data_IF_939255710291
#
_entry.id   IF_939255710291
#
_cell.length_a   1.000
_cell.length_b   1.000
_cell.length_c   1.000
_cell.angle_alpha   90.00
_cell.angle_beta   90.00
_cell.angle_gamma   90.00
#
_symmetry.space_group_name_H-M   'P 1'
#
loop_
_entity.id
_entity.type
_entity.pdbx_description
1 polymer ?
#
# COMPACT_ATOMS: atom_id res chain seq x y z
N UNK A 1 -8.35 13.83 40.36
CA UNK A 1 -9.07 15.55 40.49
C UNK A 1 -9.08 15.68 42.32
N UNK A 2 -10.34 14.82 42.50
CA UNK A 2 -10.52 15.04 44.03
C UNK A 2 -9.72 14.61 45.48
N UNK A 3 -8.54 13.58 45.08
CA UNK A 3 -7.73 13.53 45.90
C UNK A 3 -7.31 14.64 47.41
N UNK A 4 -7.77 15.98 46.86
CA UNK A 4 -6.82 17.02 47.30
C UNK A 4 -4.95 17.48 46.97
N UNK A 5 -5.35 17.10 45.76
CA UNK A 5 -3.24 16.94 45.37
C UNK A 5 -3.70 17.96 44.29
N UNK A 6 -4.92 18.65 43.78
CA UNK A 6 -5.07 19.27 42.71
C UNK A 6 -6.16 21.12 43.59
N UNK A 7 -5.71 22.05 43.06
CA UNK A 7 -6.45 23.19 43.47
C UNK A 7 -8.14 23.10 43.46
N UNK A 8 -8.20 21.87 42.46
CA UNK A 8 -10.00 22.07 42.74
C UNK A 8 -10.44 20.55 43.76
N UNK A 9 -9.32 19.86 44.57
CA UNK A 9 -10.23 19.11 45.24
C UNK A 9 -10.56 19.76 46.53
N UNK A 10 -10.55 21.00 47.05
CA UNK A 10 -10.93 22.03 47.85
C UNK A 10 -11.98 23.15 47.06
N UNK A 11 -12.95 22.88 45.71
CA UNK A 11 -14.00 24.00 45.51
C UNK A 11 -14.80 22.65 44.86
N UNK A 12 -16.12 23.14 45.75
CA UNK A 12 -17.46 22.61 45.17
C UNK A 12 -17.70 22.69 44.01
N UNK A 13 -17.19 23.90 43.07
CA UNK A 13 -17.45 23.78 41.49
C UNK A 13 -16.11 23.68 40.57
N UNK A 14 -16.40 22.90 40.05
CA UNK A 14 -15.67 22.78 38.85
C UNK A 14 -16.16 23.06 37.30
N UNK A 15 -15.58 24.26 36.80
CA UNK A 15 -16.05 24.82 35.57
C UNK A 15 -15.51 23.73 34.36
N UNK A 16 -16.31 23.22 33.37
CA UNK A 16 -16.37 22.68 32.45
C UNK A 16 -17.13 23.26 31.03
N UNK A 17 -15.87 23.45 29.89
CA UNK A 17 -16.42 24.19 28.51
C UNK A 17 -16.83 23.35 27.92
N UNK A 18 -18.03 22.07 28.58
CA UNK A 18 -18.90 21.70 27.60
C UNK A 18 -20.39 21.76 27.66
N UNK A 19 -20.90 21.30 26.40
CA UNK A 19 -22.71 21.92 26.59
C UNK A 19 -23.05 21.22 27.44
N UNK A 20 -23.99 21.67 27.79
CA UNK A 20 -25.35 20.81 29.22
C UNK A 20 -25.53 19.51 28.46
N UNK A 21 -25.62 19.23 27.39
CA UNK A 21 -26.23 18.29 26.43
C UNK A 21 -25.31 17.22 26.41
N UNK A 22 -24.20 17.45 26.18
CA UNK A 22 -22.72 16.92 26.29
C UNK A 22 -22.74 15.73 27.46
N UNK A 23 -22.63 16.88 28.62
CA UNK A 23 -21.98 16.78 29.84
C UNK A 23 -23.03 15.87 30.74
N UNK A 24 -24.54 16.02 30.44
CA UNK A 24 -26.12 15.02 30.98
C UNK A 24 -25.35 13.66 30.30
N UNK A 25 -25.19 13.58 29.11
CA UNK A 25 -25.01 12.19 28.30
C UNK A 25 -23.90 11.37 29.13
N UNK A 26 -22.92 11.98 29.61
CA UNK A 26 -21.46 11.46 30.02
C UNK A 26 -21.94 11.06 31.53
N UNK A 27 -22.64 11.61 32.63
CA UNK A 27 -22.63 11.47 33.67
C UNK A 27 -24.02 10.42 33.32
N UNK A 28 -24.73 10.71 33.30
CA UNK A 28 -25.85 9.38 32.77
C UNK A 28 -25.31 8.18 32.48
N UNK A 29 -24.24 8.25 31.65
CA UNK A 29 -23.46 6.77 31.21
C UNK A 29 -22.93 6.30 32.62
N UNK A 30 -21.86 7.42 32.91
CA UNK A 30 -21.21 6.99 34.66
C UNK A 30 -21.79 6.68 35.53
N UNK A 31 -23.36 7.33 35.69
CA UNK A 31 -23.83 6.18 36.71
C UNK A 31 -24.94 5.15 36.83
N UNK A 32 -25.81 5.14 35.55
CA UNK A 32 -26.34 4.49 35.24
C UNK A 32 -25.84 3.32 33.93
N UNK A 33 -24.52 2.93 33.73
CA UNK A 33 -23.95 2.64 32.46
C UNK A 33 -24.51 2.53 30.68
N UNK A 34 -25.64 3.56 30.84
CA UNK A 34 -26.16 3.71 29.64
C UNK A 34 -26.41 5.30 29.78
N UNK A 35 -26.41 5.86 28.02
CA UNK A 35 -26.80 7.01 27.85
C UNK A 35 -27.30 7.04 26.55
N UNK A 36 -28.71 8.04 26.35
CA UNK A 36 -29.43 8.12 24.93
C UNK A 36 -28.45 9.66 24.58
N UNK A 37 -27.99 9.57 22.89
CA UNK A 37 -27.39 10.32 22.27
C UNK A 37 -27.09 10.87 21.12
N UNK A 38 -27.57 12.08 20.72
CA UNK A 38 -27.68 12.84 19.63
C UNK A 38 -26.56 12.66 18.85
N UNK A 39 -26.83 12.60 17.53
CA UNK A 39 -25.78 12.79 16.62
C UNK A 39 -25.15 14.22 16.52
N UNK A 40 -25.67 15.35 16.94
CA UNK A 40 -25.18 16.39 17.09
C UNK A 40 -23.95 16.77 18.21
N UNK A 41 -24.26 16.09 19.08
CA UNK A 41 -23.37 15.95 20.86
C UNK A 41 -21.68 14.58 20.47
N UNK A 42 -22.15 14.11 19.73
CA UNK A 42 -21.32 13.03 19.63
C UNK A 42 -19.46 13.55 19.38
N UNK A 43 -19.51 14.71 18.65
CA UNK A 43 -17.62 15.16 18.75
C UNK A 43 -17.31 15.82 20.01
N UNK A 44 -18.43 16.45 20.83
CA UNK A 44 -18.27 16.83 22.16
C UNK A 44 -18.16 16.12 23.02
N UNK A 45 -18.95 14.79 23.13
CA UNK A 45 -19.06 13.61 23.89
C UNK A 45 -17.62 13.13 23.68
N UNK A 46 -17.27 12.64 22.65
CA UNK A 46 -15.63 12.17 22.12
C UNK A 46 -14.44 12.77 23.15
N UNK A 47 -14.29 14.48 22.84
CA UNK A 47 -13.56 15.01 23.60
C UNK A 47 -13.56 14.98 25.06
N UNK A 48 -14.64 15.32 25.61
CA UNK A 48 -15.14 14.76 26.89
C UNK A 48 -14.47 13.65 27.38
N UNK A 49 -15.22 12.48 26.99
CA UNK A 49 -14.64 11.47 26.74
C UNK A 49 -12.86 10.84 27.14
N UNK A 50 -12.16 11.05 26.06
CA UNK A 50 -10.86 11.12 25.64
C UNK A 50 -10.07 11.81 26.72
N UNK A 51 -10.60 13.19 27.68
CA UNK A 51 -10.31 13.51 28.41
C UNK A 51 -10.31 13.47 29.68
N UNK A 52 -11.42 12.50 29.99
CA UNK A 52 -11.20 11.52 31.21
C UNK A 52 -11.23 10.49 31.20
N UNK A 53 -10.62 9.78 30.17
CA UNK A 53 -10.11 8.41 30.06
C UNK A 53 -11.06 7.24 30.25
N UNK A 54 -11.93 7.44 29.92
CA UNK A 54 -13.71 6.34 30.07
C UNK A 54 -13.47 5.32 28.90
N UNK A 55 -12.70 4.58 28.81
CA UNK A 55 -12.58 3.56 27.52
C UNK A 55 -13.55 2.36 27.41
N UNK A 56 -14.58 2.19 27.94
CA UNK A 56 -15.93 1.53 27.61
C UNK A 56 -17.24 2.27 27.10
N UNK A 57 -17.16 3.44 27.39
CA UNK A 57 -17.63 4.70 27.04
C UNK A 57 -16.96 4.87 24.98
N UNK A 58 -15.54 5.07 25.00
CA UNK A 58 -14.91 5.11 24.05
C UNK A 58 -15.49 4.35 23.32
N UNK A 59 -15.07 3.29 23.34
CA UNK A 59 -15.98 1.97 22.38
C UNK A 59 -17.23 1.88 22.05
N UNK A 60 -18.16 2.24 22.92
CA UNK A 60 -19.43 2.56 22.89
C UNK A 60 -20.01 3.33 21.52
N UNK A 61 -18.49 4.36 21.74
CA UNK A 61 -19.13 5.53 20.73
C UNK A 61 -18.66 5.46 19.55
N UNK A 62 -17.55 4.59 19.32
CA UNK A 62 -16.57 4.06 17.98
C UNK A 62 -17.90 2.90 17.41
N UNK A 63 -18.19 2.52 17.75
CA UNK A 63 -19.31 1.67 17.19
C UNK A 63 -20.55 2.35 16.66
N UNK A 64 -20.64 3.24 17.84
CA UNK A 64 -21.91 4.38 17.05
C UNK A 64 -21.80 4.99 15.66
N UNK A 65 -20.38 5.38 15.81
CA UNK A 65 -19.91 5.98 15.00
C UNK A 65 -19.46 5.26 13.43
N UNK A 66 -19.40 3.71 13.48
CA UNK A 66 -19.70 2.93 12.87
C UNK A 66 -20.64 2.82 11.65
N UNK A 67 -22.17 2.62 12.72
CA UNK A 67 -23.14 2.39 12.08
C UNK A 67 -24.14 3.64 11.77
N UNK A 68 -23.31 4.96 11.90
CA UNK A 68 -23.95 6.33 11.79
C UNK A 68 -23.18 7.26 11.10
N UNK A 69 -22.19 6.86 10.66
CA UNK A 69 -21.51 7.63 9.71
C UNK A 69 -22.08 8.90 8.88
N UNK A 70 -22.29 10.07 9.07
CA UNK A 70 -22.58 10.56 7.93
C UNK A 70 -21.36 12.00 7.28
N UNK A 71 -21.33 12.07 6.30
CA UNK A 71 -20.28 13.20 5.64
C UNK A 71 -20.21 14.41 6.36
N UNK A 72 -21.06 15.23 6.98
CA UNK A 72 -21.21 15.97 7.92
C UNK A 72 -20.53 15.86 9.39
N UNK A 73 -20.73 14.99 9.97
CA UNK A 73 -20.52 14.12 10.75
C UNK A 73 -19.05 13.62 10.72
N UNK A 74 -18.52 12.96 9.62
CA UNK A 74 -17.37 12.75 9.35
C UNK A 74 -16.06 13.79 9.01
N UNK A 75 -16.97 15.52 8.58
CA UNK A 75 -16.02 16.36 8.32
C UNK A 75 -16.32 17.22 9.64
N UNK A 76 -16.89 17.23 10.69
CA UNK A 76 -16.98 18.02 11.83
C UNK A 76 -15.71 16.70 12.53
N UNK A 77 -15.36 15.44 12.82
CA UNK A 77 -14.73 14.88 13.67
C UNK A 77 -12.93 15.35 13.22
N UNK A 78 -13.01 14.92 11.49
CA UNK A 78 -11.37 15.27 11.03
C UNK A 78 -11.27 17.00 11.68
N UNK A 79 -12.15 17.96 11.90
CA UNK A 79 -11.67 19.27 11.93
C UNK A 79 -11.22 19.53 13.49
N UNK A 80 -12.44 18.85 14.09
CA UNK A 80 -12.80 19.11 15.61
C UNK A 80 -11.94 18.27 16.55
N UNK A 81 -11.85 17.53 16.30
CA UNK A 81 -11.21 15.73 16.74
C UNK A 81 -10.12 15.65 16.26
N UNK A 82 -9.03 15.96 15.29
CA UNK A 82 -8.17 15.16 15.00
C UNK A 82 -7.04 14.48 15.89
N UNK A 83 -6.92 15.73 16.66
CA UNK A 83 -5.91 15.53 17.61
C UNK A 83 -6.23 14.02 18.66
N UNK A 84 -7.51 14.01 18.63
CA UNK A 84 -7.63 12.70 19.92
C UNK A 84 -8.57 11.54 18.98
N UNK A 85 -8.61 11.45 17.83
CA UNK A 85 -8.55 10.17 17.16
C UNK A 85 -7.59 9.19 17.57
N UNK A 86 -7.84 8.12 17.51
CA UNK A 86 -7.09 6.53 17.60
C UNK A 86 -6.74 6.24 16.29
N UNK A 87 -5.41 5.32 15.90
CA UNK A 87 -5.50 5.27 14.79
C UNK A 87 -6.66 4.30 13.90
N UNK A 88 -7.32 3.36 14.69
CA UNK A 88 -8.57 2.39 14.21
C UNK A 88 -9.85 3.78 14.01
N UNK A 89 -10.28 4.84 14.21
CA UNK A 89 -10.93 5.79 14.11
C UNK A 89 -10.74 6.25 13.31
N UNK A 90 -9.20 6.61 13.56
CA UNK A 90 -8.85 7.62 12.16
C UNK A 90 -8.64 6.97 10.69
N UNK A 91 -8.23 5.63 10.87
CA UNK A 91 -8.29 5.07 9.59
C UNK A 91 -9.82 4.67 8.76
N UNK A 92 -10.92 4.54 9.70
CA UNK A 92 -12.09 4.35 9.35
C UNK A 92 -12.53 6.03 8.68
N UNK A 93 -12.48 7.17 9.09
CA UNK A 93 -12.49 8.55 8.73
C UNK A 93 -12.23 8.59 7.43
N UNK A 94 -10.39 8.22 7.17
CA UNK A 94 -10.00 8.23 6.08
C UNK A 94 -10.68 7.59 4.58
N UNK A 95 -10.94 6.17 5.34
CA UNK A 95 -11.50 5.21 4.48
C UNK A 95 -13.26 5.84 4.02
N UNK A 96 -14.14 6.25 4.77
CA UNK A 96 -15.23 6.90 4.60
C UNK A 96 -15.18 8.35 3.78
N UNK A 97 -14.14 8.77 4.12
CA UNK A 97 -13.54 10.14 2.78
C UNK A 97 -13.51 9.97 1.81
N UNK A 98 -12.67 8.40 1.53
CA UNK A 98 -12.46 8.14 0.10
C UNK A 98 -13.61 7.81 -0.71
N UNK A 99 -14.48 6.89 -0.12
CA UNK A 99 -15.51 6.05 -0.56
C UNK A 99 -16.98 6.82 -0.98
N UNK A 100 -16.82 8.29 0.20
CA UNK A 100 -17.84 9.24 0.11
C UNK A 100 -17.65 10.59 -0.40
N UNK A 101 -16.14 11.10 -1.67
CA UNK A 101 -15.56 12.48 -1.32
C UNK A 101 -16.33 13.39 -1.80
N UNK A 102 -17.20 12.96 -2.96
CA UNK A 102 -18.17 13.60 -3.95
C UNK A 102 -19.21 15.03 -2.72
N UNK A 103 -19.80 13.71 -1.28
CA UNK A 103 -20.18 14.27 -0.74
C UNK A 103 -19.54 15.31 0.68
N UNK A 104 -18.42 14.62 1.01
CA UNK A 104 -17.32 15.57 1.85
C UNK A 104 -17.09 16.42 1.17
N UNK A 105 -16.81 16.94 0.21
CA UNK A 105 -16.39 18.41 -0.88
C UNK A 105 -17.38 19.08 -0.73
N UNK A 106 -18.93 18.92 -0.74
CA UNK A 106 -19.71 19.81 -0.75
C UNK A 106 -20.20 20.20 1.09
N UNK A 107 -19.62 19.50 2.02
CA UNK A 107 -19.96 19.88 3.40
C UNK A 107 -19.22 21.31 3.19
N UNK A 108 -19.37 22.01 4.21
CA UNK A 108 -18.75 23.41 5.03
C UNK A 108 -17.55 23.29 5.41
N UNK A 109 -17.71 22.70 6.37
CA UNK A 109 -16.19 22.47 7.02
C UNK A 109 -15.18 21.41 6.30
N UNK A 110 -15.23 21.08 4.57
CA UNK A 110 -14.60 20.88 3.79
C UNK A 110 -13.03 21.51 3.51
N UNK A 111 -13.39 23.49 3.95
CA UNK A 111 -12.81 24.16 3.75
C UNK A 111 -11.30 24.22 4.50
N UNK A 112 -11.54 24.03 5.81
CA UNK A 112 -11.17 23.88 7.52
C UNK A 112 -10.41 22.43 7.00
N UNK A 113 -10.62 21.65 6.33
CA UNK A 113 -9.66 20.36 6.34
C UNK A 113 -8.15 20.56 6.66
N UNK A 114 -7.32 20.03 7.45
CA UNK A 114 -5.88 19.84 7.03
C UNK A 114 -5.29 19.51 6.05
N UNK A 115 -3.97 20.06 5.73
CA UNK A 115 -3.28 19.89 4.28
C UNK A 115 -2.79 18.62 4.15
N UNK A 116 -2.66 18.09 5.35
CA UNK A 116 -1.65 16.54 4.96
C UNK A 116 -2.79 15.18 4.47
N UNK A 117 -4.37 15.49 4.87
CA UNK A 117 -5.47 15.05 4.51
C UNK A 117 -5.65 15.17 3.09
N UNK A 118 -5.70 16.53 2.82
CA UNK A 118 -6.23 16.43 1.76
C UNK A 118 -5.15 16.36 0.62
N UNK A 119 -3.78 16.00 0.78
CA UNK A 119 -2.74 15.18 0.02
C UNK A 119 -2.63 13.85 0.58
N UNK A 120 -3.05 13.42 0.89
CA UNK A 120 -3.09 12.08 1.41
C UNK A 120 -4.70 11.02 0.22
N UNK A 121 -5.53 11.89 0.57
CA UNK A 121 -6.68 11.65 0.05
C UNK A 121 -6.78 11.82 -1.22
N UNK A 122 -6.01 12.84 -2.15
CA UNK A 122 -5.93 13.46 -3.46
C UNK A 122 -5.04 12.83 -4.27
N UNK A 123 -4.07 12.15 -3.43
CA UNK A 123 -2.84 11.34 -3.60
C UNK A 123 -3.17 9.98 -4.13
N UNK A 124 -4.39 9.21 -3.36
CA UNK A 124 -4.90 8.17 -3.45
C UNK A 124 -5.96 7.60 -4.44
N UNK A 125 -5.20 6.58 -5.12
CA UNK A 125 -5.78 5.86 -6.21
C UNK A 125 -7.24 5.65 -6.60
N UNK A 126 -7.53 5.47 -5.21
CA UNK A 126 -9.23 4.82 -4.60
C UNK A 126 -10.41 5.49 -4.07
N UNK A 127 -9.93 6.84 -4.48
CA UNK A 127 -10.72 8.11 -4.47
C UNK A 127 -12.34 7.60 -5.43
N UNK A 128 -12.90 7.94 -4.44
CA UNK A 128 -14.39 7.69 -5.25
C UNK A 128 -14.95 8.59 -5.66
N UNK A 129 -14.76 9.22 -7.08
CA UNK A 129 -15.57 10.23 -7.83
C UNK A 129 -15.76 9.82 -9.49
N UNK A 130 -17.19 10.54 -9.68
CA UNK A 130 -18.00 10.06 -10.96
C UNK A 130 -16.79 10.79 -12.20
N UNK A 131 -16.48 11.88 -11.73
CA UNK A 131 -15.35 13.02 -12.83
C UNK A 131 -14.22 13.47 -11.80
N UNK A 132 -13.33 13.69 -12.50
CA UNK A 132 -12.01 14.99 -12.15
C UNK A 132 -12.48 16.41 -11.90
N UNK A 133 -13.69 16.59 -12.30
CA UNK A 133 -13.87 17.81 -12.10
C UNK A 133 -14.50 18.54 -10.92
N UNK A 134 -14.55 17.00 -10.28
CA UNK A 134 -15.27 17.16 -9.07
C UNK A 134 -13.96 17.52 -8.06
N UNK A 135 -13.50 16.86 -8.01
CA UNK A 135 -11.93 16.51 -7.86
C UNK A 135 -11.19 18.46 -7.55
N UNK A 136 -10.88 18.92 -8.99
CA UNK A 136 -10.68 20.30 -9.09
C UNK A 136 -11.76 21.19 -8.52
N UNK A 137 -12.84 20.78 -8.61
CA UNK A 137 -14.05 21.76 -7.46
C UNK A 137 -13.97 21.40 -6.42
N UNK A 138 -13.35 20.58 -5.75
CA UNK A 138 -13.17 20.07 -4.41
C UNK A 138 -11.76 21.02 -4.05
N UNK A 139 -10.96 20.96 -4.86
CA UNK A 139 -9.84 22.27 -4.34
C UNK A 139 -9.65 23.51 -4.35
N UNK A 140 -10.68 23.87 -5.97
CA UNK A 140 -11.12 25.38 -5.26
C UNK A 140 -11.95 25.63 -4.64
N UNK A 141 -12.88 25.26 -3.39
CA UNK A 141 -13.72 25.06 -2.51
C UNK A 141 -12.52 25.48 -1.23
N UNK A 142 -11.27 24.40 -1.02
CA UNK A 142 -10.65 24.22 0.13
C UNK A 142 -9.80 25.79 -0.27
N UNK A 143 -9.30 25.92 -1.33
CA UNK A 143 -8.72 27.06 -1.71
C UNK A 143 -9.64 28.82 -1.17
N UNK A 144 -10.45 28.55 -1.46
CA UNK A 144 -11.38 29.97 -1.68
C UNK A 144 -11.74 30.29 -0.46
N UNK A 145 -12.15 29.25 0.90
CA UNK A 145 -12.14 29.39 2.00
C UNK A 145 -10.96 29.65 2.95
N UNK A 146 -9.76 29.48 2.82
CA UNK A 146 -8.65 30.51 3.03
C UNK A 146 -7.75 30.94 1.91
N UNK A 147 -7.78 31.52 1.27
CA UNK A 147 -6.97 31.74 -0.30
C UNK A 147 -5.81 32.13 0.29
N UNK A 148 -5.19 32.40 1.57
CA UNK A 148 -3.35 32.86 2.32
C UNK A 148 -2.77 31.21 2.17
N UNK A 149 -3.76 30.14 1.18
CA UNK A 149 -3.17 29.32 1.21
C UNK A 149 -2.36 28.47 0.24
N UNK A 150 -2.41 30.00 -0.79
CA UNK A 150 -1.62 29.74 -2.28
C UNK A 150 -0.98 28.66 -2.54
N UNK A 151 0.27 28.46 -2.04
CA UNK A 151 1.14 27.85 -1.66
C UNK A 151 1.17 25.96 -1.79
N UNK A 152 0.09 25.96 -1.17
CA UNK A 152 -0.48 24.67 -0.58
C UNK A 152 -1.30 24.07 -1.69
N UNK A 153 -2.69 25.10 -2.08
CA UNK A 153 -3.26 25.25 -3.04
C UNK A 153 -2.28 24.65 -4.34
N UNK A 154 -0.95 25.21 -4.81
CA UNK A 154 -0.21 25.14 -6.21
C UNK A 154 -0.26 23.33 -6.24
N UNK A 155 0.38 22.47 -4.95
CA UNK A 155 0.68 21.82 -5.01
C UNK A 155 -0.27 20.92 -4.91
N UNK A 156 -1.51 20.86 -4.52
CA UNK A 156 -2.79 20.19 -4.53
C UNK A 156 -3.63 20.40 -6.00
N UNK A 157 -3.28 21.71 -6.90
CA UNK A 157 -3.79 21.68 -8.30
C UNK A 157 -2.55 20.57 -8.93
N UNK A 158 -1.19 20.30 -8.41
CA UNK A 158 -0.57 19.45 -9.59
C UNK A 158 -1.06 17.85 -9.20
N UNK A 159 -1.70 17.40 -8.30
CA UNK A 159 -2.18 16.22 -7.99
C UNK A 159 -3.70 15.57 -9.03
N UNK A 160 -3.98 17.17 -9.52
CA UNK A 160 -5.30 16.85 -10.42
C UNK A 160 -5.11 16.64 -11.66
N UNK A 161 -5.53 15.85 -11.86
CA UNK A 161 -5.29 14.91 -13.53
C UNK A 161 -5.93 15.93 -14.60
N UNK A 162 -5.56 17.21 -14.96
CA UNK A 162 -6.02 17.88 -15.79
C UNK A 162 -6.63 16.77 -17.41
N UNK A 163 -5.71 15.90 -17.58
CA UNK A 163 -6.13 15.54 -19.10
C UNK A 163 -7.23 14.89 -18.92
N UNK A 164 -7.90 14.35 -17.69
CA UNK A 164 -8.92 13.63 -17.38
C UNK A 164 -10.28 14.76 -17.48
N UNK A 165 -9.92 16.11 -17.81
CA UNK A 165 -11.18 16.72 -17.81
C UNK A 165 -11.84 17.45 -18.95
N UNK A 166 -13.13 17.37 -19.26
CA UNK A 166 -13.85 17.56 -20.36
C UNK A 166 -12.86 19.14 -20.94
N UNK A 167 -13.14 18.72 -21.75
CA UNK A 167 -12.36 19.76 -23.50
C UNK A 167 -12.80 21.49 -23.42
N UNK A 168 -14.40 21.33 -22.67
CA UNK A 168 -15.05 22.38 -22.49
C UNK A 168 -14.60 22.95 -21.05
N UNK A 169 -14.65 22.02 -20.40
CA UNK A 169 -14.10 22.61 -19.21
C UNK A 169 -12.74 23.72 -18.82
N UNK A 170 -11.80 22.24 -19.80
CA UNK A 170 -10.15 23.15 -20.17
C UNK A 170 -10.60 24.36 -20.52
N UNK A 171 -11.39 24.39 -21.75
CA UNK A 171 -11.24 25.35 -22.60
C UNK A 171 -11.99 27.03 -21.58
N UNK A 172 -13.03 26.67 -20.80
CA UNK A 172 -13.18 27.65 -19.67
C UNK A 172 -11.90 27.42 -18.33
N UNK A 173 -11.48 27.12 -17.84
CA UNK A 173 -10.06 27.24 -17.52
C UNK A 173 -9.14 28.33 -17.87
N UNK A 174 -8.72 27.89 -19.28
CA UNK A 174 -7.65 28.60 -20.07
C UNK A 174 -8.69 30.19 -19.84
N UNK A 175 -9.23 30.91 -20.42
CA UNK A 175 -10.06 31.79 -20.36
C UNK A 175 -10.27 32.58 -19.38
N UNK A 176 -10.15 32.10 -18.24
CA UNK A 176 -9.56 32.12 -16.64
C UNK A 176 -10.34 33.57 -16.09
N UNK A 177 -11.45 33.03 -15.49
CA UNK A 177 -12.25 34.11 -14.35
C UNK A 177 -12.06 33.83 -13.00
N UNK A 178 -11.77 32.37 -12.54
CA UNK A 178 -11.93 31.46 -11.67
C UNK A 178 -11.10 32.24 -10.22
N UNK A 179 -9.68 31.78 -10.43
CA UNK A 179 -8.82 31.54 -9.09
C UNK A 179 -7.87 32.87 -9.64
N UNK A 180 -7.44 33.80 -8.51
CA UNK A 180 -6.45 34.97 -9.05
C UNK A 180 -5.03 34.35 -8.19
N UNK A 181 -4.03 34.66 -8.21
CA UNK A 181 -2.70 35.03 -7.38
C UNK A 181 -2.20 33.45 -8.61
N UNK A 182 -1.09 32.79 -7.81
CA UNK A 182 -0.29 31.95 -8.31
C UNK A 182 -0.98 30.80 -8.49
N UNK A 183 -1.75 30.64 -8.16
CA UNK A 183 -3.36 28.79 -8.72
C UNK A 183 -3.65 29.41 -9.80
N UNK A 184 -3.88 30.44 -10.12
CA UNK A 184 -4.67 30.75 -11.38
C UNK A 184 -4.13 30.41 -12.35
N UNK A 185 -2.54 31.13 -12.57
CA UNK A 185 -2.07 31.06 -13.28
C UNK A 185 -1.66 29.44 -13.99
N UNK A 186 -0.89 28.48 -12.68
CA UNK A 186 -0.83 27.56 -13.02
C UNK A 186 -2.27 26.76 -13.55
N UNK A 187 -3.58 26.98 -13.13
CA UNK A 187 -4.36 26.88 -13.68
C UNK A 187 -4.25 27.03 -15.26
N UNK A 188 -4.41 27.78 -15.54
CA UNK A 188 -4.64 28.14 -17.10
C UNK A 188 -3.12 27.88 -18.10
N UNK A 189 -2.09 27.38 -17.45
CA UNK A 189 -1.09 26.64 -17.85
C UNK A 189 -1.00 25.20 -18.02
N UNK A 190 -1.82 24.92 -16.76
CA UNK A 190 -1.74 23.14 -16.75
C UNK A 190 -2.92 23.05 -18.01
N UNK A 191 -4.07 23.96 -17.97
CA UNK A 191 -4.86 23.55 -18.93
C UNK A 191 -4.55 23.63 -20.65
N UNK A 192 -3.76 24.31 -20.52
CA UNK A 192 -3.34 24.77 -22.27
C UNK A 192 -2.06 23.65 -22.38
N UNK A 193 -1.70 23.05 -21.12
CA UNK A 193 -0.76 21.72 -21.79
C UNK A 193 -1.74 20.58 -21.79
N UNK A 194 -3.23 20.20 -20.89
CA UNK A 194 -3.87 19.41 -21.23
C UNK A 194 -4.74 19.02 -22.70
N UNK A 195 -4.77 20.66 -22.63
CA UNK A 195 -5.37 21.20 -24.36
C UNK A 195 -5.02 20.93 -25.31
N UNK A 196 -3.77 20.55 -25.36
CA UNK A 196 -2.64 19.89 -26.44
C UNK A 196 -3.00 18.66 -26.59
N UNK A 197 -2.91 17.47 -25.58
CA UNK A 197 -3.12 16.41 -25.42
C UNK A 197 -4.82 15.98 -25.83
N UNK A 198 -5.46 16.85 -26.03
CA UNK A 198 -7.25 16.91 -26.69
C UNK A 198 -7.26 17.15 -28.11
N UNK A 199 -6.21 17.54 -29.06
CA UNK A 199 -5.78 18.08 -30.14
C UNK A 199 -5.67 16.70 -30.26
N UNK A 200 -5.71 16.52 -32.09
CA UNK A 200 -5.31 14.97 -32.87
C UNK A 200 -3.72 15.38 -33.39
N UNK A 201 -3.38 16.71 -33.26
CA UNK A 201 -1.46 17.01 -33.35
C UNK A 201 -0.96 16.44 -32.55
N UNK A 202 -1.49 16.67 -31.05
CA UNK A 202 -0.79 15.60 -30.01
C UNK A 202 -0.54 14.50 -29.87
N UNK A 203 -1.48 13.44 -30.18
CA UNK A 203 -1.01 12.05 -30.49
C UNK A 203 0.48 11.88 -31.44
N UNK A 204 0.79 12.71 -32.06
CA UNK A 204 1.88 12.37 -33.08
C UNK A 204 3.17 12.36 -32.80
N UNK A 205 3.62 13.83 -32.15
CA UNK A 205 4.98 14.67 -31.76
C UNK A 205 5.09 14.20 -30.68
N UNK A 206 6.03 13.48 -29.95
CA UNK A 206 6.71 13.78 -28.55
C UNK A 206 7.14 14.83 -28.01
N UNK A 207 7.68 14.98 -27.07
CA UNK A 207 8.03 16.46 -26.08
C UNK A 207 8.80 17.33 -26.83
N UNK A 208 8.72 18.55 -26.68
CA UNK A 208 9.98 18.97 -27.00
C UNK A 208 10.91 19.86 -25.81
N UNK A 209 12.38 19.30 -26.14
CA UNK A 209 13.29 19.70 -25.25
C UNK A 209 13.67 21.75 -24.80
N UNK A 210 13.93 21.95 -23.86
CA UNK A 210 14.37 23.23 -23.48
C UNK A 210 15.19 23.47 -22.71
N UNK A 211 16.16 24.26 -23.31
CA UNK A 211 17.36 24.22 -22.29
C UNK A 211 17.43 25.16 -21.37
N UNK A 212 18.02 24.98 -20.06
CA UNK A 212 18.87 25.77 -19.69
C UNK A 212 17.58 26.24 -18.29
N UNK A 213 16.96 25.25 -17.14
CA UNK A 213 15.86 25.13 -16.14
C UNK A 213 16.98 24.47 -15.28
N UNK A 214 17.04 25.27 -13.78
CA UNK A 214 17.63 24.38 -12.48
C UNK A 214 16.97 23.16 -12.23
N UNK A 215 17.67 21.91 -11.52
CA UNK A 215 16.74 21.40 -11.27
C UNK A 215 16.21 20.86 -9.80
N UNK A 216 14.98 20.98 -9.44
CA UNK A 216 14.07 20.63 -8.54
C UNK A 216 13.73 19.49 -8.64
N UNK A 217 12.86 18.61 -7.68
CA UNK A 217 13.01 17.14 -7.67
C UNK A 217 11.62 16.63 -8.27
N UNK A 218 12.11 15.32 -8.55
CA UNK A 218 11.21 14.52 -9.89
C UNK A 218 9.74 14.21 -8.81
N UNK A 219 8.69 14.54 -9.31
CA UNK A 219 7.51 13.95 -8.45
C UNK A 219 6.57 13.86 -10.19
N UNK A 220 5.90 12.68 -10.57
CA UNK A 220 5.11 12.32 -11.64
C UNK A 220 5.69 12.21 -12.87
N UNK A 221 6.75 11.08 -13.04
CA UNK A 221 6.86 10.63 -14.43
C UNK A 221 5.69 9.79 -14.95
N UNK A 222 5.21 10.67 -16.35
CA UNK A 222 4.75 10.03 -17.64
C UNK A 222 4.92 11.63 -18.26
N UNK A 223 5.83 10.88 -19.16
CA UNK A 223 5.35 10.93 -20.95
C UNK A 223 7.20 10.16 -21.71
N UNK A 224 6.94 9.24 -22.35
CA UNK A 224 5.86 8.30 -23.16
C UNK A 224 6.31 7.08 -23.50
N UNK A 225 5.65 6.43 -23.99
CA UNK A 225 5.71 4.86 -24.30
C UNK A 225 4.82 3.96 -25.24
N UNK A 226 5.20 4.12 -26.73
CA UNK A 226 5.34 3.50 -27.53
C UNK A 226 4.14 2.37 -28.19
N UNK A 227 3.34 2.46 -27.53
CA UNK A 227 1.96 1.14 -27.38
C UNK A 227 0.85 1.99 -28.22
N UNK A 228 1.08 3.26 -29.03
CA UNK A 228 0.82 4.14 -29.74
C UNK A 228 -0.24 2.97 -30.68
N UNK A 229 0.79 2.14 -31.55
CA UNK A 229 0.00 1.52 -32.55
C UNK A 229 -0.44 0.28 -32.55
N UNK A 230 -1.19 -0.12 -31.48
CA UNK A 230 -2.06 -1.15 -31.55
C UNK A 230 -3.01 -1.20 -30.43
N UNK A 231 -3.92 -0.25 -31.19
CA UNK A 231 -5.38 0.16 -30.64
C UNK A 231 -5.73 -0.58 -29.38
N UNK A 232 -5.66 -0.03 -27.95
CA UNK A 232 -6.71 -0.40 -27.00
C UNK A 232 -7.13 0.93 -26.16
N UNK A 233 -8.63 0.82 -25.89
CA UNK A 233 -9.35 2.27 -24.92
C UNK A 233 -8.73 2.37 -23.44
N UNK A 234 -8.63 3.30 -22.92
CA UNK A 234 -8.41 3.83 -22.00
C UNK A 234 -9.50 3.58 -21.09
N UNK A 235 -9.56 2.37 -20.21
CA UNK A 235 -10.12 2.31 -18.94
C UNK A 235 -9.26 0.98 -18.10
N UNK A 236 -8.29 1.41 -17.26
CA UNK A 236 -7.19 0.98 -16.91
C UNK A 236 -7.92 -0.71 -15.76
N UNK A 237 -7.11 -1.75 -15.91
CA UNK A 237 -7.49 -3.13 -15.32
C UNK A 237 -8.24 -4.01 -16.75
N UNK A 238 -7.39 -4.62 -17.49
CA UNK A 238 -8.17 -5.75 -17.99
C UNK A 238 -8.02 -6.56 -17.26
N UNK A 239 -9.74 -7.27 -16.92
CA UNK A 239 -9.83 -8.67 -15.75
C UNK A 239 -9.11 -9.73 -16.51
N UNK A 240 -7.58 -9.87 -16.36
CA UNK A 240 -6.98 -10.84 -17.04
C UNK A 240 -7.85 -11.68 -16.48
N UNK A 241 -8.30 -11.89 -15.43
CA UNK A 241 -8.62 -13.56 -15.11
C UNK A 241 -10.23 -13.09 -14.33
N UNK A 242 -11.50 -13.66 -15.23
CA UNK A 242 -12.89 -13.55 -14.65
C UNK A 242 -13.39 -15.07 -14.65
N UNK A 243 -14.34 -15.29 -13.43
CA UNK A 243 -15.33 -16.67 -13.57
C UNK A 243 -15.73 -16.81 -14.57
N UNK A 244 -15.56 -18.40 -14.86
CA UNK A 244 -16.63 -18.85 -16.48
C UNK A 244 -18.30 -19.12 -15.42
N UNK A 245 -19.07 -18.20 -15.59
CA UNK A 245 -20.60 -18.05 -15.90
C UNK A 245 -20.81 -19.58 -15.29
N UNK A 246 -21.15 -20.32 -14.00
CA UNK A 246 -22.42 -20.79 -13.62
C UNK A 246 -21.62 -21.69 -12.25
N UNK A 247 -22.78 -21.14 -11.04
CA UNK A 247 -22.08 -22.30 -10.00
C UNK A 247 -21.11 -23.10 -9.19
N UNK A 248 -20.10 -22.19 -8.31
CA UNK A 248 -20.22 -22.55 -7.50
C UNK A 248 -19.50 -21.72 -6.87
N UNK A 249 -19.94 -21.19 -4.93
CA UNK A 249 -19.21 -20.20 -4.37
C UNK A 249 -18.23 -20.14 -3.97
N UNK A 250 -17.44 -18.85 -4.30
CA UNK A 250 -16.33 -18.43 -3.34
C UNK A 250 -14.83 -17.93 -4.28
N UNK A 251 -14.35 -16.82 -4.04
CA UNK A 251 -13.74 -15.57 -4.75
C UNK A 251 -12.60 -16.59 -4.57
N UNK A 252 -11.90 -15.89 -6.07
CA UNK A 252 -9.91 -16.18 -6.27
C UNK A 252 -9.60 -15.26 -5.26
N UNK A 253 -8.41 -15.98 -4.45
CA UNK A 253 -7.56 -15.25 -3.55
C UNK A 253 -5.89 -15.09 -3.93
N UNK A 254 -5.78 -14.29 -4.86
CA UNK A 254 -4.20 -14.56 -5.59
C UNK A 254 -3.27 -14.00 -4.20
N UNK A 255 -2.12 -14.82 -3.99
CA UNK A 255 -1.75 -14.77 -3.41
C UNK A 255 -0.40 -14.08 -3.75
N UNK A 256 0.46 -14.55 -5.01
CA UNK A 256 1.85 -14.58 -5.50
C UNK A 256 1.32 -14.03 -7.29
N UNK A 257 2.01 -13.69 -7.97
CA UNK A 257 1.86 -13.49 -9.40
C UNK A 257 3.12 -13.29 -10.14
N UNK A 258 3.61 -14.35 -10.96
CA UNK A 258 4.90 -14.08 -11.78
C UNK A 258 4.91 -14.23 -12.96
N UNK A 259 5.75 -13.37 -14.02
CA UNK A 259 5.61 -13.92 -15.44
C UNK A 259 6.96 -14.42 -16.26
N UNK A 260 6.96 -15.15 -17.09
CA UNK A 260 7.84 -15.81 -17.60
C UNK A 260 7.26 -15.74 -19.48
N UNK A 261 7.84 -16.06 -20.14
CA UNK A 261 8.04 -15.85 -21.71
C UNK A 261 6.52 -15.89 -22.35
N UNK A 262 6.02 -14.75 -21.80
CA UNK A 262 4.78 -13.99 -22.35
C UNK A 262 3.59 -15.07 -21.24
N UNK A 263 3.80 -15.56 -20.26
CA UNK A 263 2.75 -16.70 -19.65
C UNK A 263 2.70 -15.54 -17.99
N UNK A 264 1.43 -15.65 -17.51
CA UNK A 264 1.35 -14.95 -16.35
C UNK A 264 1.20 -16.25 -15.18
N UNK A 265 1.82 -16.62 -14.16
CA UNK A 265 1.64 -17.36 -13.16
C UNK A 265 0.72 -17.20 -11.98
N UNK A 266 -0.54 -17.57 -11.67
CA UNK A 266 -1.00 -16.85 -10.21
C UNK A 266 -0.97 -18.10 -9.49
N UNK A 267 -1.01 -17.91 -8.35
CA UNK A 267 -1.17 -18.38 -6.79
C UNK A 267 -2.61 -18.04 -6.57
N UNK A 268 -3.79 -18.71 -6.96
CA UNK A 268 -4.74 -19.14 -5.66
C UNK A 268 -4.96 -19.82 -4.25
N UNK A 269 -4.66 -18.24 -2.98
CA UNK A 269 -4.57 -19.10 -1.98
C UNK A 269 -6.01 -19.82 -1.37
N UNK A 270 -6.79 -19.85 -1.99
CA UNK A 270 -8.31 -20.25 -1.30
C UNK A 270 -8.03 -22.24 -0.97
N UNK A 271 -8.39 -22.57 0.28
CA UNK A 271 -8.23 -24.33 0.18
C UNK A 271 -9.32 -24.71 -0.99
N UNK A 272 -8.65 -25.49 -1.38
CA UNK A 272 -7.83 -26.48 -2.11
C UNK A 272 -6.18 -25.40 -2.67
N UNK A 273 -5.07 -24.86 -2.54
CA UNK A 273 -4.66 -24.00 -3.17
C UNK A 273 -4.07 -24.38 -4.60
N UNK A 274 -4.33 -23.52 -5.39
CA UNK A 274 -4.05 -23.93 -6.48
C UNK A 274 -3.16 -23.21 -7.58
N UNK A 275 -2.12 -23.45 -8.54
CA UNK A 275 -1.55 -22.38 -9.54
C UNK A 275 -2.07 -22.55 -10.82
N UNK A 276 -2.47 -21.13 -11.31
CA UNK A 276 -2.90 -20.90 -12.44
C UNK A 276 -1.86 -20.41 -13.79
N UNK A 277 -1.34 -21.16 -14.71
CA UNK A 277 -0.86 -20.78 -15.94
C UNK A 277 -1.99 -19.98 -16.64
N UNK A 278 -1.93 -18.83 -17.04
CA UNK A 278 -2.20 -17.64 -17.87
C UNK A 278 -1.24 -17.07 -19.22
N UNK A 279 -1.28 -17.84 -20.53
CA UNK A 279 -1.17 -17.24 -21.28
C UNK A 279 -1.24 -15.78 -21.41
N UNK A 280 -0.45 -14.82 -21.78
CA UNK A 280 -1.13 -13.34 -21.78
C UNK A 280 -1.75 -12.83 -22.77
N UNK A 281 -3.01 -12.28 -22.98
CA UNK A 281 -3.84 -13.04 -24.04
C UNK A 281 -4.56 -13.66 -24.34
N UNK A 282 -4.84 -15.02 -23.55
CA UNK A 282 -5.70 -16.00 -23.60
C UNK A 282 -6.81 -15.64 -22.83
N UNK A 283 -7.84 -15.77 -23.14
CA UNK A 283 -9.66 -15.72 -22.19
C UNK A 283 -9.75 -16.29 -21.14
N UNK A 284 -8.55 -17.50 -20.86
CA UNK A 284 -8.56 -18.42 -19.78
C UNK A 284 -7.48 -18.86 -19.97
N UNK A 285 -7.09 -18.96 -18.34
CA UNK A 285 -5.93 -19.88 -17.43
C UNK A 285 -5.96 -21.11 -17.52
N UNK A 286 -5.06 -22.03 -17.11
CA UNK A 286 -4.86 -23.49 -17.49
C UNK A 286 -4.58 -23.93 -15.85
N UNK A 287 -5.30 -24.24 -15.18
CA UNK A 287 -4.83 -24.67 -13.51
C UNK A 287 -3.36 -26.21 -13.98
N UNK A 288 -2.55 -25.39 -13.06
CA UNK A 288 -1.50 -26.66 -13.01
C UNK A 288 -1.56 -27.52 -12.06
N UNK A 289 -2.10 -27.28 -11.04
CA UNK A 289 -1.76 -27.75 -9.72
C UNK A 289 -3.12 -27.34 -8.60
N UNK A 290 -3.50 -28.59 -7.78
CA UNK A 290 -4.72 -27.67 -6.94
C UNK A 290 -6.10 -27.85 -7.18
N UNK A 291 -6.57 -28.59 -8.39
CA UNK A 291 -8.57 -29.03 -8.56
C UNK A 291 -8.84 -29.72 -8.24
N UNK A 292 -10.05 -29.97 -7.82
CA UNK A 292 -10.72 -31.30 -7.22
C UNK A 292 -11.03 -32.05 -8.22
N UNK A 293 -10.23 -31.71 -9.81
CA UNK A 293 -10.37 -33.21 -10.70
C UNK A 293 -9.06 -33.57 -10.91
N UNK A 294 -7.81 -33.89 -10.18
CA UNK A 294 -6.89 -34.61 -10.72
C UNK A 294 -6.79 -36.05 -10.13
N UNK A 295 -7.17 -36.83 -10.89
CA UNK A 295 -7.30 -38.61 -10.18
C UNK A 295 -6.13 -38.83 -9.13
N UNK A 296 -6.16 -39.96 -8.78
CA UNK A 296 -5.23 -40.51 -7.25
C UNK A 296 -3.84 -41.01 -8.12
N UNK A 297 -2.95 -40.10 -7.88
CA UNK A 297 -1.54 -40.23 -7.33
C UNK A 297 -0.77 -39.70 -7.22
N UNK A 298 0.16 -39.11 -5.94
CA UNK A 298 1.24 -37.90 -6.23
C UNK A 298 0.57 -36.55 -6.32
N UNK A 299 1.29 -35.94 -5.32
CA UNK A 299 1.77 -34.46 -4.68
C UNK A 299 -0.08 -33.76 -4.68
N UNK A 300 -0.45 -34.28 -3.82
CA UNK A 300 -2.10 -34.22 -3.17
C UNK A 300 -2.09 -33.42 -1.74
N UNK A 301 -2.35 -32.12 -1.82
CA UNK A 301 -2.76 -31.38 -0.77
C UNK A 301 -1.54 -30.28 -0.59
N UNK A 302 -1.42 -29.20 -2.15
CA UNK A 302 -1.11 -28.34 -1.62
C UNK A 302 -1.88 -26.80 -0.45
N UNK A 303 -1.34 -27.15 0.47
CA UNK A 303 -1.70 -26.56 1.82
C UNK A 303 -1.61 -25.27 2.60
N UNK A 304 -0.42 -24.64 2.01
CA UNK A 304 -0.02 -23.10 1.78
C UNK A 304 1.00 -22.81 0.96
N UNK A 305 0.33 -22.13 -0.22
CA UNK A 305 1.39 -21.69 -0.92
C UNK A 305 2.35 -20.49 -0.55
N UNK A 306 3.58 -20.14 -0.11
CA UNK A 306 4.23 -19.10 0.49
C UNK A 306 4.69 -18.04 -0.90
N UNK A 307 5.29 -19.04 -1.81
CA UNK A 307 5.87 -18.09 -2.63
C UNK A 307 6.00 -19.10 -3.92
N UNK A 308 6.06 -18.34 -5.23
CA UNK A 308 6.36 -19.31 -6.65
C UNK A 308 7.48 -18.68 -7.34
N UNK A 309 8.61 -19.48 -8.38
CA UNK A 309 9.51 -18.60 -9.28
C UNK A 309 9.66 -19.81 -10.19
N UNK A 310 9.85 -19.81 -11.06
CA UNK A 310 9.98 -19.91 -12.91
C UNK A 310 11.46 -19.97 -13.05
N UNK A 311 12.08 -21.52 -13.59
CA UNK A 311 13.51 -21.45 -13.81
C UNK A 311 13.51 -20.96 -15.31
N UNK A 312 14.90 -20.73 -15.82
CA UNK A 312 15.12 -20.61 -17.00
C UNK A 312 14.88 -21.82 -18.26
N UNK A 313 14.23 -22.73 -17.34
CA UNK A 313 14.07 -23.65 -18.44
C UNK A 313 12.23 -23.66 -18.26
N UNK A 314 11.76 -22.81 -17.83
CA UNK A 314 10.20 -22.56 -18.06
C UNK A 314 10.20 -23.54 -16.80
N UNK A 315 10.57 -24.47 -16.17
CA UNK A 315 9.87 -25.38 -14.86
C UNK A 315 9.80 -24.43 -13.54
N UNK A 316 8.45 -24.95 -12.88
CA UNK A 316 7.64 -23.87 -11.77
C UNK A 316 7.77 -24.53 -10.74
N UNK A 317 8.25 -23.80 -9.37
CA UNK A 317 9.17 -24.13 -8.54
C UNK A 317 7.69 -23.39 -7.25
N UNK A 318 7.20 -24.23 -6.69
CA UNK A 318 5.70 -23.86 -5.60
C UNK A 318 6.48 -24.31 -4.10
N UNK A 319 6.63 -22.92 -3.04
CA UNK A 319 7.10 -23.28 -2.25
C UNK A 319 5.95 -23.46 -0.94
N UNK A 320 5.43 -24.65 -1.01
CA UNK A 320 4.84 -25.47 0.18
C UNK A 320 5.16 -24.96 2.00
N UNK A 321 4.43 -23.90 2.19
CA UNK A 321 4.43 -23.75 3.76
C UNK A 321 4.34 -24.30 5.04
N UNK A 322 3.49 -24.92 4.44
CA UNK A 322 2.63 -25.61 5.56
C UNK A 322 3.46 -26.90 6.10
N UNK A 323 3.32 -27.32 4.44
CA UNK A 323 4.40 -28.61 4.69
C UNK A 323 6.04 -28.79 4.66
N UNK A 324 5.93 -27.67 4.12
CA UNK A 324 7.91 -26.84 4.33
C UNK A 324 8.55 -27.79 3.30
N UNK A 325 7.97 -27.90 2.05
CA UNK A 325 8.33 -28.39 0.89
C UNK A 325 8.92 -27.64 -0.68
N UNK A 326 9.35 -27.86 -1.35
CA UNK A 326 9.31 -27.23 -2.15
C UNK A 326 8.80 -28.10 -3.75
N UNK A 327 7.97 -27.69 -4.54
CA UNK A 327 7.12 -28.73 -5.72
C UNK A 327 7.62 -28.11 -6.94
N UNK A 328 7.99 -29.10 -7.46
CA UNK A 328 8.72 -28.55 -9.24
C UNK A 328 7.56 -29.08 -9.83
N UNK A 329 6.78 -28.44 -11.14
CA UNK A 329 6.09 -28.61 -12.24
C UNK A 329 6.78 -28.68 -13.31
N UNK A 330 6.98 -29.64 -13.73
CA UNK A 330 7.67 -29.76 -15.56
C UNK A 330 6.68 -30.54 -16.34
N UNK A 331 6.04 -29.53 -17.04
CA UNK A 331 4.80 -30.47 -18.18
C UNK A 331 3.99 -31.06 -17.63
N UNK A 332 3.16 -30.10 -16.34
CA UNK A 332 2.17 -30.94 -16.08
C UNK A 332 2.25 -31.83 -14.79
N UNK A 333 3.58 -32.19 -14.35
CA UNK A 333 3.89 -33.90 -13.69
C UNK A 333 5.04 -32.72 -12.84
N UNK A 334 4.30 -32.93 -11.43
CA UNK A 334 4.75 -32.31 -9.83
C UNK A 334 5.86 -33.11 -9.50
N UNK A 335 6.64 -32.67 -8.87
CA UNK A 335 7.41 -33.96 -8.09
C UNK A 335 8.11 -32.63 -6.70
N UNK A 336 7.98 -33.61 -5.56
CA UNK A 336 8.93 -33.01 -4.26
C UNK A 336 10.30 -32.50 -4.59
N UNK A 337 10.84 -31.74 -4.52
CA UNK A 337 12.19 -31.16 -3.81
C UNK A 337 12.97 -30.94 -2.96
N UNK A 338 13.62 -31.70 -2.91
CA UNK A 338 14.81 -31.91 -1.73
C UNK A 338 13.91 -32.86 -0.60
N UNK A 339 13.57 -33.63 -0.72
CA UNK A 339 12.58 -34.70 0.53
C UNK A 339 13.93 -34.98 1.44
N UNK A 340 13.99 -34.86 2.73
CA UNK A 340 14.43 -35.08 4.16
C UNK A 340 15.59 -34.48 4.05
N UNK A 341 15.69 -33.24 3.39
CA UNK A 341 17.47 -33.03 3.34
C UNK A 341 17.51 -31.26 3.10
N UNK A 342 16.25 -30.43 2.56
CA UNK A 342 15.78 -29.40 3.07
C UNK A 342 14.74 -29.02 4.83
N UNK A 343 15.90 -28.93 5.71
CA UNK A 343 15.15 -28.42 6.95
C UNK A 343 14.24 -27.15 7.01
N UNK A 344 13.00 -26.61 6.12
CA UNK A 344 12.53 -25.57 6.61
C UNK A 344 11.58 -25.31 7.89
N UNK A 345 11.87 -24.13 8.36
CA UNK A 345 10.85 -23.70 9.14
C UNK A 345 10.43 -22.24 9.01
N UNK A 346 9.32 -22.30 8.94
CA UNK A 346 8.51 -20.76 8.52
C UNK A 346 9.35 -20.28 7.08
N UNK A 347 9.14 -21.08 6.02
CA UNK A 347 9.54 -21.02 4.75
C UNK A 347 8.84 -19.70 4.12
N UNK A 348 9.28 -18.52 3.71
CA UNK A 348 9.05 -17.27 3.36
C UNK A 348 8.80 -16.70 2.02
N UNK A 349 9.96 -16.84 1.02
CA UNK A 349 10.03 -16.88 0.03
C UNK A 349 10.79 -17.72 -0.85
N UNK A 350 10.87 -17.64 -2.37
CA UNK A 350 11.43 -18.68 -2.90
C UNK A 350 12.09 -18.06 -4.13
N UNK A 351 13.24 -17.99 -4.57
CA UNK A 351 13.88 -17.74 -5.87
C UNK A 351 14.64 -18.78 -6.81
N UNK A 352 14.63 -18.43 -7.97
CA UNK A 352 15.69 -19.29 -8.61
C UNK A 352 17.19 -18.24 -9.16
N UNK A 353 18.13 -19.15 -8.76
CA UNK A 353 19.20 -18.30 -8.95
C UNK A 353 19.72 -18.07 -10.56
N UNK A 354 20.44 -17.22 -11.09
CA UNK A 354 20.90 -18.08 -12.96
C UNK A 354 21.65 -18.90 -12.79
N UNK A 355 22.48 -19.63 -12.18
CA UNK A 355 23.01 -20.53 -11.50
C UNK A 355 22.15 -22.04 -11.49
N UNK A 356 20.64 -21.91 -11.41
CA UNK A 356 19.75 -22.65 -11.94
C UNK A 356 19.50 -23.33 -10.10
N UNK A 357 19.88 -22.72 -9.59
CA UNK A 357 19.56 -23.35 -7.92
C UNK A 357 18.74 -22.33 -7.13
N UNK A 358 17.88 -23.34 -6.50
CA UNK A 358 16.89 -22.58 -5.92
C UNK A 358 17.73 -22.06 -4.37
N UNK A 359 17.04 -21.27 -3.96
CA UNK A 359 17.30 -19.97 -3.06
C UNK A 359 16.44 -19.81 -2.38
N UNK A 360 16.09 -20.35 -0.43
CA UNK A 360 14.82 -20.05 0.16
C UNK A 360 15.27 -19.31 1.41
N UNK A 361 14.36 -18.43 1.40
CA UNK A 361 13.85 -17.86 2.89
C UNK A 361 13.35 -18.65 4.11
N UNK A 362 14.09 -19.18 5.20
CA UNK A 362 13.78 -19.98 6.04
C UNK A 362 13.67 -18.79 7.33
N UNK A 363 12.22 -18.34 7.53
CA UNK A 363 12.18 -17.09 8.41
C UNK A 363 12.39 -17.82 9.91
N UNK A 364 11.80 -18.84 10.72
CA UNK A 364 12.07 -19.38 11.65
C UNK A 364 13.07 -20.11 12.04
N UNK A 365 13.69 -20.61 10.83
CA UNK A 365 15.26 -20.94 10.73
C UNK A 365 16.56 -20.06 10.80
N UNK A 366 15.97 -18.42 10.33
CA UNK A 366 16.72 -17.28 10.67
C UNK A 366 18.19 -17.40 9.41
N UNK A 367 17.45 -17.91 8.36
CA UNK A 367 18.78 -18.16 7.46
C UNK A 367 18.34 -17.97 6.10
N UNK A 368 19.20 -18.49 5.03
CA UNK A 368 18.94 -18.18 3.56
C UNK A 368 19.36 -19.25 2.99
N UNK A 369 18.81 -20.52 2.91
CA UNK A 369 19.25 -22.13 2.53
C UNK A 369 18.82 -21.74 0.39
N UNK A 370 20.55 -22.28 0.04
CA UNK A 370 20.67 -22.35 -1.19
C UNK A 370 20.66 -23.91 -1.69
N UNK A 371 19.75 -24.24 -2.30
CA UNK A 371 19.39 -25.97 -2.59
C UNK A 371 19.85 -26.54 -4.01
N UNK A 372 21.28 -27.11 -4.36
CA UNK A 372 22.47 -27.17 -5.72
C UNK A 372 22.36 -28.81 -5.60
N UNK A 373 22.15 -29.48 -6.22
CA UNK A 373 22.25 -30.94 -6.90
C UNK A 373 22.00 -31.60 -5.64
N UNK A 374 20.92 -31.79 -4.93
CA UNK A 374 20.91 -32.91 -4.09
C UNK A 374 21.24 -32.10 -3.01
N UNK A 375 21.55 -31.42 -2.14
CA UNK A 375 22.39 -30.44 -0.98
C UNK A 375 21.56 -29.39 -0.61
N UNK A 376 21.57 -29.32 0.19
CA UNK A 376 20.93 -28.15 1.15
C UNK A 376 22.00 -27.24 1.78
N UNK A 377 22.40 -26.04 1.93
CA UNK A 377 23.54 -25.43 2.29
C UNK A 377 23.09 -24.13 2.84
N UNK A 378 23.38 -23.71 4.10
CA UNK A 378 23.32 -22.59 4.24
C UNK A 378 24.36 -20.78 3.58
N UNK A 379 23.89 -20.09 2.88
CA UNK A 379 24.24 -18.80 2.03
C UNK A 379 23.96 -17.88 2.95
N UNK A 380 22.96 -17.41 3.52
CA UNK A 380 23.40 -16.19 4.50
C UNK A 380 22.55 -16.69 5.81
N UNK A 381 22.96 -15.95 7.08
CA UNK A 381 22.60 -16.11 8.42
C UNK A 381 22.92 -17.76 8.58
N UNK A 382 21.80 -18.10 9.54
CA UNK A 382 22.28 -19.37 10.07
C UNK A 382 22.74 -19.68 11.61
N UNK A 383 23.55 -18.10 11.97
CA UNK A 383 23.88 -18.22 13.44
C UNK A 383 22.29 -17.90 13.92
N UNK A 384 22.20 -17.89 15.25
CA UNK A 384 20.66 -17.38 16.26
C UNK A 384 19.97 -16.25 15.77
N UNK A 385 18.74 -15.88 16.19
CA UNK A 385 18.00 -14.31 14.97
C UNK A 385 18.71 -13.42 15.96
N UNK A 386 18.50 -12.37 14.90
CA UNK A 386 19.99 -11.16 15.91
C UNK A 386 20.46 -10.22 14.80
N UNK A 387 20.78 -9.04 15.17
CA UNK A 387 21.42 -8.04 14.48
C UNK A 387 22.33 -7.83 13.92
N UNK A 388 23.67 -9.00 14.68
CA UNK A 388 24.56 -9.16 13.93
C UNK A 388 24.56 -9.37 12.16
N UNK A 389 26.42 -9.08 11.87
CA UNK A 389 26.13 -8.59 10.47
C UNK A 389 26.20 -10.32 9.62
N UNK A 390 26.74 -11.32 10.46
CA UNK A 390 26.08 -12.44 10.40
C UNK A 390 24.85 -13.13 11.00
N UNK A 391 23.72 -12.54 11.27
CA UNK A 391 22.38 -12.55 11.79
C UNK A 391 21.50 -11.88 10.56
N UNK A 392 20.30 -12.81 10.71
CA UNK A 392 18.90 -12.20 10.80
C UNK A 392 17.97 -12.06 11.44
N UNK A 393 16.63 -11.49 11.37
CA UNK A 393 15.59 -11.74 12.05
C UNK A 393 14.37 -11.33 11.20
N UNK A 394 13.45 -12.57 11.36
CA UNK A 394 12.11 -11.74 10.37
C UNK A 394 12.72 -12.00 8.88
N UNK A 395 13.48 -12.30 8.28
CA UNK A 395 13.52 -12.33 6.80
C UNK A 395 12.62 -12.51 5.91
N UNK A 396 12.29 -11.89 4.82
CA UNK A 396 10.42 -11.60 4.61
C UNK A 396 10.80 -11.93 2.83
N UNK A 397 12.11 -11.50 2.48
CA UNK A 397 11.90 -12.00 0.38
C UNK A 397 13.33 -11.60 0.79
N UNK A 398 13.85 -12.20 -0.62
CA UNK A 398 15.23 -12.38 -1.22
C UNK A 398 15.18 -11.64 -2.57
N UNK A 399 16.52 -11.43 -3.18
CA UNK A 399 16.62 -10.74 -4.66
C UNK A 399 17.86 -11.64 -4.94
N UNK A 400 17.75 -12.63 -6.01
CA UNK A 400 19.27 -13.06 -6.31
C UNK A 400 19.85 -12.21 -7.64
N UNK A 401 21.00 -11.90 -7.75
CA UNK A 401 21.73 -11.48 -9.06
C UNK A 401 22.23 -12.65 -9.67
N UNK A 402 22.45 -12.01 -11.13
CA UNK A 402 23.01 -13.08 -12.03
C UNK A 402 24.31 -13.58 -11.54
N UNK A 403 25.09 -12.73 -10.38
CA UNK A 403 26.57 -13.28 -10.06
C UNK A 403 26.38 -13.62 -8.38
N UNK A 404 25.42 -13.68 -7.90
CA UNK A 404 24.88 -15.11 -7.14
C UNK A 404 24.99 -14.26 -5.60
N UNK A 405 25.09 -12.88 -5.67
CA UNK A 405 24.74 -11.86 -4.45
C UNK A 405 23.33 -12.26 -3.93
N UNK A 406 23.00 -12.16 -2.93
CA UNK A 406 22.07 -11.87 -2.33
C UNK A 406 21.60 -10.38 -1.45
N UNK A 407 20.21 -9.98 -1.80
CA UNK A 407 19.62 -9.05 -1.36
C UNK A 407 18.33 -9.46 -0.47
N UNK A 408 18.22 -9.34 0.93
CA UNK A 408 17.57 -10.01 2.02
C UNK A 408 17.02 -9.09 2.62
N UNK A 409 15.75 -9.08 2.75
CA UNK A 409 14.60 -8.34 3.22
C UNK A 409 15.02 -8.61 4.91
N UNK A 410 15.61 -7.82 5.32
CA UNK A 410 15.64 -8.35 6.96
C UNK A 410 15.16 -7.47 7.78
N UNK A 411 13.48 -7.80 8.37
CA UNK A 411 12.41 -7.26 8.41
C UNK A 411 12.20 -6.48 9.77
N UNK A 412 12.63 -7.73 11.19
CA UNK A 412 13.10 -7.22 12.35
C UNK A 412 13.94 -6.67 12.51
N UNK A 413 15.16 -6.53 12.04
CA UNK A 413 16.15 -5.72 12.38
C UNK A 413 15.76 -4.11 11.41
N UNK A 414 14.69 -3.79 10.65
CA UNK A 414 14.38 -2.77 9.68
C UNK A 414 15.75 -2.57 8.88
N UNK A 415 16.07 -3.48 8.28
CA UNK A 415 17.47 -3.14 7.14
C UNK A 415 17.33 -4.11 5.80
N UNK A 416 18.36 -4.25 4.69
CA UNK A 416 18.65 -4.40 3.60
C UNK A 416 19.83 -5.43 3.78
N UNK A 417 20.28 -6.77 4.03
CA UNK A 417 21.54 -7.03 3.85
C UNK A 417 21.56 -7.60 2.30
N UNK A 418 22.96 -7.11 1.83
CA UNK A 418 23.53 -7.83 1.01
C UNK A 418 24.59 -8.92 1.38
N UNK A 419 24.28 -10.08 0.79
CA UNK A 419 25.33 -11.03 1.10
C UNK A 419 26.20 -11.44 -0.44
N UNK A 420 27.26 -10.95 -0.36
CA UNK A 420 28.13 -11.08 -1.47
C UNK A 420 27.99 -13.10 -1.62
N UNK A 421 27.95 -13.77 -2.92
CA UNK A 421 28.77 -15.08 -2.83
C UNK A 421 29.68 -15.16 -1.58
N UNK A 422 29.23 -16.42 -0.97
CA UNK A 422 30.56 -17.04 -0.78
C UNK A 422 30.80 -16.08 0.94
N UNK A 423 30.56 -15.00 1.31
CA UNK A 423 30.56 -14.25 2.41
C UNK A 423 29.86 -15.36 3.55
N UNK A 424 30.77 -14.98 4.97
CA UNK A 424 30.47 -15.22 6.11
C UNK A 424 29.67 -14.52 6.94
N UNK A 425 29.61 -13.01 6.28
CA UNK A 425 28.81 -11.92 6.48
C UNK A 425 28.22 -10.81 5.67
N UNK A 426 26.68 -10.54 5.91
CA UNK A 426 26.53 -9.55 4.73
C UNK A 426 26.52 -8.39 5.42
N UNK A 427 26.38 -7.23 4.80
CA UNK A 427 26.38 -5.86 4.77
C UNK A 427 25.03 -5.37 4.47
N UNK A 428 24.99 -4.14 5.53
CA UNK A 428 23.61 -3.29 5.75
C UNK A 428 24.00 -2.43 4.37
N UNK A 429 22.80 -2.45 3.37
CA UNK A 429 23.05 -1.52 2.41
C UNK A 429 21.49 -0.91 2.18
N UNK A 430 20.44 -0.74 3.16
CA UNK A 430 19.65 -0.03 2.71
C UNK A 430 19.12 -0.15 5.01
N UNK A 431 18.71 1.18 4.89
CA UNK A 431 17.93 1.11 6.84
C UNK A 431 19.22 0.38 7.79
N UNK A 432 19.00 0.25 8.75
CA UNK A 432 19.80 -0.20 10.06
C UNK A 432 19.73 0.81 11.01
N UNK A 433 19.52 1.82 10.31
CA UNK A 433 19.46 2.85 11.49
C UNK A 433 18.45 3.30 12.55
N UNK A 434 17.85 2.16 13.01
CA UNK A 434 16.87 2.45 13.63
C UNK A 434 15.35 2.18 12.97
N UNK A 435 14.32 2.22 13.57
CA UNK A 435 13.23 1.52 12.55
C UNK A 435 12.54 3.36 12.69
N UNK A 436 12.05 3.44 11.74
CA UNK A 436 11.78 5.28 11.65
C UNK A 436 11.14 5.49 10.41
N UNK A 437 10.64 6.69 10.03
CA UNK A 437 10.24 7.24 8.75
C UNK A 437 11.15 7.92 7.81
N UNK A 438 12.52 8.35 8.48
CA UNK A 438 13.75 8.78 7.81
C UNK A 438 13.75 8.38 6.33
N UNK A 439 15.06 8.97 5.51
CA UNK A 439 15.44 8.79 4.21
C UNK A 439 16.36 7.45 4.82
N UNK A 440 17.30 7.60 5.68
CA UNK A 440 18.15 6.53 6.49
C UNK A 440 17.37 5.27 7.18
N UNK A 441 16.16 4.82 7.67
CA UNK A 441 15.31 4.83 8.07
C UNK A 441 14.27 3.35 7.45
N UNK A 442 14.35 2.36 7.71
CA UNK A 442 12.95 1.64 7.28
C UNK A 442 12.09 1.31 8.48
N UNK A 443 11.13 0.66 8.32
CA UNK A 443 9.85 0.02 9.17
C UNK A 443 9.39 -1.12 8.51
N UNK A 444 9.76 -2.28 8.80
CA UNK A 444 9.74 -3.28 8.73
C UNK A 444 9.37 -3.46 6.90
N UNK A 445 11.09 -3.82 6.11
CA UNK A 445 10.50 -4.01 5.04
C UNK A 445 10.08 -5.00 4.58
N UNK A 446 9.38 -5.54 3.41
CA UNK A 446 9.02 -6.76 3.04
C UNK A 446 9.56 -7.04 1.67
N UNK A 447 9.10 -6.74 0.38
CA UNK A 447 9.89 -7.00 -0.72
C UNK A 447 10.86 -6.15 -1.17
N UNK A 448 11.70 -6.43 -2.00
CA UNK A 448 12.94 -5.87 -2.45
C UNK A 448 12.86 -6.50 -4.28
N UNK A 449 13.83 -4.88 -5.12
CA UNK A 449 14.06 -5.81 -5.97
C UNK A 449 15.46 -5.03 -6.40
N UNK A 450 16.42 -5.37 -7.10
CA UNK A 450 17.49 -4.82 -7.50
C UNK A 450 17.41 -4.76 -8.83
N UNK A 451 17.24 -3.48 -9.29
CA UNK A 451 17.75 -3.29 -10.98
C UNK A 451 18.85 -3.44 -11.32
N UNK A 452 19.21 -2.83 -12.69
CA UNK A 452 20.73 -3.73 -13.00
C UNK A 452 21.32 -2.38 -13.10
N UNK A 453 21.19 -1.24 -12.64
CA UNK A 453 21.86 -0.34 -12.11
C UNK A 453 22.20 -0.28 -10.33
N UNK A 454 22.22 -1.50 -9.80
CA UNK A 454 22.28 -1.82 -8.50
C UNK A 454 21.77 -0.79 -7.84
N UNK A 455 20.84 -0.03 -8.06
CA UNK A 455 19.93 0.46 -7.33
C UNK A 455 18.70 -0.62 -6.79
N UNK A 456 18.49 -0.47 -5.23
CA UNK A 456 17.33 -1.21 -4.42
C UNK A 456 16.19 -0.59 -4.42
N UNK A 457 15.22 -1.24 -4.47
CA UNK A 457 13.82 -0.46 -4.27
C UNK A 457 13.50 -1.73 -3.32
N UNK A 458 12.92 -0.79 -2.08
CA UNK A 458 12.30 -1.91 -1.13
C UNK A 458 11.03 -1.36 -0.48
N UNK A 459 10.20 -2.24 -0.70
CA UNK A 459 8.38 -1.87 -0.36
C UNK A 459 8.82 -1.69 1.61
N UNK A 460 8.88 -0.54 1.77
CA UNK A 460 8.93 -0.40 3.27
C UNK A 460 7.81 -0.25 4.14
N UNK A 461 6.70 -1.31 4.00
CA UNK A 461 5.67 -1.53 4.41
C UNK A 461 4.91 -1.41 5.14
N UNK A 462 5.48 -0.90 6.55
CA UNK A 462 5.08 0.13 7.45
C UNK A 462 4.80 1.49 7.52
N UNK A 463 5.93 1.79 6.51
CA UNK A 463 5.69 3.51 6.25
C UNK A 463 4.91 3.43 5.10
N UNK A 464 4.27 2.37 4.43
CA UNK A 464 3.45 2.72 3.46
C UNK A 464 3.93 3.31 1.89
N UNK A 465 5.80 3.05 1.47
CA UNK A 465 6.13 3.72 0.63
C UNK A 465 7.16 2.41 0.11
N UNK A 466 7.04 3.28 -1.03
CA UNK A 466 8.33 2.48 -1.80
C UNK A 466 9.77 3.28 -2.00
N UNK A 467 11.21 2.91 -1.47
CA UNK A 467 12.04 3.80 -1.32
C UNK A 467 13.09 3.11 -1.99
N UNK A 468 13.80 3.93 -2.84
CA UNK A 468 15.09 3.48 -3.90
C UNK A 468 16.38 4.24 -3.36
N UNK A 469 16.97 2.88 -3.14
CA UNK A 469 18.80 3.10 -2.72
C UNK A 469 19.49 2.56 -3.53
N UNK A 470 20.89 3.73 -3.98
CA UNK A 470 21.60 3.80 -4.42
C UNK A 470 22.99 2.99 -4.25
N UNK A 471 23.56 2.23 -4.83
CA UNK A 471 24.37 1.63 -4.60
C UNK A 471 25.60 2.40 -3.39
N UNK A 472 25.81 2.25 -2.22
CA UNK A 472 26.95 2.84 -1.16
C UNK A 472 26.28 4.17 -0.75
N UNK A 473 25.05 4.27 -0.78
CA UNK A 473 24.00 5.39 -0.12
C UNK A 473 23.73 4.29 1.27
N UNK A 474 24.58 4.57 2.51
CA UNK A 474 23.37 4.06 3.65
C UNK A 474 23.01 5.26 4.70
#
# INVERSE_FOLDING_TARGET
MLSGSFAEGHKCDVPFDFTSEALTAFLDFLYNGSAKVKKAVLPELLRLVHQWDVQPLQAALTDLLVEHMTPELCSLLIVDCEALLDDELDLMLDRYALQHFSAMAKTEQFGAWPLHRMIGLLGSDDISVDNEEEVLAAVTQWHRAAPAREDATAALLQMVRFPLLSASSLHFLRSNEGLKGRPGVLISRLAAMALKCHSPAGQAEGPPEIPGAARLPKLRHAFPHWWADFGCSITGGVVVAERPVEGDDGELEPWSVHVHDGSMFIVDGREPCSVVQWPIGAPSGCALCGTRRAPPEGVKALAHITSIAVDSAGDLYVLDGRHNHIIRIRGGAAQVVGEGRLVLEESRALCIGADGHIYIVDRGGSRVQRYASGKASIVAGGSDAGRGPAQLDNAEEMFVTANGTLYISDSGNNRVQKWPRGASQGVTVAGGNGRGCRLDQLSHPVGLHVSEDHSIYVADYMNHRIMKWREGCT
#
